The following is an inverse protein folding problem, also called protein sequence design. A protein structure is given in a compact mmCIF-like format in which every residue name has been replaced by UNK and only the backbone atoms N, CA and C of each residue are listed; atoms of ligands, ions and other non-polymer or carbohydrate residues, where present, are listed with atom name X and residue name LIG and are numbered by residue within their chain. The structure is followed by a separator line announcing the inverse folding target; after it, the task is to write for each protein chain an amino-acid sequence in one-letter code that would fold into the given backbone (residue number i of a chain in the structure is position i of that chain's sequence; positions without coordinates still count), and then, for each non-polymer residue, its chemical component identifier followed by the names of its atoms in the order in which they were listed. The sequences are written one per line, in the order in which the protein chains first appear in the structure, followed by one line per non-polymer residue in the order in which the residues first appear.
data_IF_265439147688
#
_entry.id   IF_265439147688
#
_cell.length_a   1.000
_cell.length_b   1.000
_cell.length_c   1.000
_cell.angle_alpha   90.00
_cell.angle_beta   90.00
_cell.angle_gamma   90.00
#
_symmetry.space_group_name_H-M   'P 1'
#
loop_
_entity.id
_entity.type
_entity.pdbx_description
1 polymer ?
#
# COMPACT_ATOMS: atom_id res chain seq x y z
N UNK A 1 0.40 33.74 -2.89
CA UNK A 1 0.04 33.18 -3.59
C UNK A 1 -1.11 32.77 -4.01
N UNK A 2 -2.13 33.27 -4.94
CA UNK A 2 -3.47 32.88 -4.75
C UNK A 2 -3.11 31.27 -5.87
N UNK A 3 -3.58 30.06 -5.14
CA UNK A 3 -3.27 28.83 -6.31
C UNK A 3 -4.85 28.39 -6.94
N UNK A 4 -5.02 28.76 -7.60
CA UNK A 4 -6.19 28.69 -8.30
C UNK A 4 -6.77 26.93 -8.38
N UNK A 5 -7.59 26.36 -8.15
CA UNK A 5 -8.03 25.03 -7.94
C UNK A 5 -9.41 24.46 -8.08
N UNK A 6 -9.49 24.68 -9.41
CA UNK A 6 -11.17 24.88 -10.25
C UNK A 6 -11.78 23.28 -9.72
N UNK A 7 -10.57 22.22 -10.35
CA UNK A 7 -11.02 21.15 -10.18
C UNK A 7 -11.10 20.24 -8.68
N UNK A 8 -11.04 20.70 -7.78
CA UNK A 8 -10.75 20.54 -6.58
C UNK A 8 -11.58 19.50 -5.94
N UNK A 9 -12.84 19.50 -6.59
CA UNK A 9 -14.47 18.55 -6.45
C UNK A 9 -13.74 17.24 -6.84
N UNK A 10 -12.90 17.28 -7.89
CA UNK A 10 -12.45 16.00 -8.82
C UNK A 10 -11.33 15.34 -7.80
N UNK A 11 -10.13 15.99 -6.95
CA UNK A 11 -9.29 15.82 -6.03
C UNK A 11 -9.35 14.80 -5.27
N UNK A 12 -9.04 13.66 -5.66
CA UNK A 12 -8.62 12.26 -4.22
C UNK A 12 -8.11 12.74 -3.15
N UNK A 13 -7.28 13.57 -3.13
CA UNK A 13 -6.48 13.87 -1.74
C UNK A 13 -7.58 15.30 -1.29
N UNK A 14 -8.46 16.24 -2.21
CA UNK A 14 -8.74 16.96 -1.65
C UNK A 14 -10.37 16.97 -1.30
N UNK A 15 -10.83 15.55 -1.63
CA UNK A 15 -11.77 14.89 -0.79
C UNK A 15 -11.55 13.86 0.39
N UNK A 16 -10.38 13.90 0.82
CA UNK A 16 -10.04 13.14 1.28
C UNK A 16 -10.01 13.66 2.63
N UNK A 17 -8.96 14.71 2.37
CA UNK A 17 -8.93 16.23 3.63
C UNK A 17 -10.25 16.60 4.09
N UNK A 18 -11.00 17.17 2.87
CA UNK A 18 -12.21 17.51 3.59
C UNK A 18 -13.50 16.24 4.14
N UNK A 19 -12.99 15.13 4.32
CA UNK A 19 -13.60 13.97 4.82
C UNK A 19 -12.65 13.36 5.45
N UNK A 20 -11.88 14.36 6.28
CA UNK A 20 -11.33 13.62 7.26
C UNK A 20 -10.28 12.09 7.22
N UNK A 21 -10.35 11.56 6.16
CA UNK A 21 -9.33 10.37 5.71
C UNK A 21 -8.09 10.56 5.61
N UNK A 22 -7.26 9.78 6.36
CA UNK A 22 -5.87 9.80 6.06
C UNK A 22 -5.38 9.70 4.75
N UNK A 23 -4.51 10.45 3.84
CA UNK A 23 -3.86 10.32 2.81
C UNK A 23 -2.81 10.54 3.10
N UNK A 24 -1.96 9.35 2.91
CA UNK A 24 -0.22 9.50 3.22
C UNK A 24 0.19 9.59 1.59
N UNK A 25 1.87 10.21 1.38
CA UNK A 25 2.76 9.91 0.21
C UNK A 25 3.82 9.88 0.78
N UNK A 26 4.30 8.95 0.09
CA UNK A 26 5.45 8.12 0.35
C UNK A 26 6.77 8.28 -0.69
N UNK A 27 7.64 9.38 -0.89
CA UNK A 27 8.41 9.71 -1.86
C UNK A 27 9.79 8.85 -1.67
N UNK A 28 9.83 8.88 -2.61
CA UNK A 28 11.59 8.08 -2.92
C UNK A 28 12.49 7.99 -3.54
N UNK A 29 14.10 8.23 -3.33
CA UNK A 29 14.89 8.50 -4.32
C UNK A 29 14.60 7.18 -5.34
N UNK A 30 14.97 7.65 -6.80
CA UNK A 30 14.47 7.28 -8.07
C UNK A 30 13.13 6.70 -8.40
N UNK A 31 12.43 6.79 -7.18
CA UNK A 31 10.65 6.94 -7.84
C UNK A 31 10.77 8.44 -8.20
N UNK A 32 10.60 9.62 -7.39
CA UNK A 32 9.91 10.69 -7.91
C UNK A 32 11.16 11.56 -8.79
N UNK A 33 10.26 12.42 -9.89
CA UNK A 33 10.84 13.33 -10.39
C UNK A 33 11.26 14.38 -9.79
N UNK A 34 10.65 14.90 -8.54
CA UNK A 34 11.10 15.72 -7.61
C UNK A 34 12.58 16.06 -7.36
N UNK A 35 13.61 15.04 -7.24
CA UNK A 35 14.32 14.80 -7.02
C UNK A 35 15.16 15.24 -7.71
N UNK A 36 15.25 15.25 -8.81
CA UNK A 36 16.07 16.55 -10.04
C UNK A 36 15.50 17.87 -9.99
N UNK A 37 14.30 18.46 -9.14
CA UNK A 37 13.85 19.55 -8.90
C UNK A 37 14.93 20.89 -8.50
N UNK A 38 15.48 21.72 -8.80
CA UNK A 38 16.40 22.79 -8.02
C UNK A 38 15.64 23.29 -6.84
N UNK A 39 14.71 23.73 -6.65
CA UNK A 39 13.85 23.70 -5.27
C UNK A 39 13.66 22.46 -4.38
N UNK A 40 13.98 21.17 -4.72
CA UNK A 40 13.98 19.76 -4.33
C UNK A 40 14.96 20.60 -2.75
N UNK A 41 13.68 20.09 -1.41
CA UNK A 41 14.55 20.10 -0.11
C UNK A 41 14.89 18.12 0.80
N UNK A 42 15.90 17.79 0.44
CA UNK A 42 15.54 16.75 0.98
C UNK A 42 14.94 16.23 2.48
N UNK A 43 16.02 17.41 3.50
CA UNK A 43 14.81 17.31 4.84
C UNK A 43 13.61 17.59 4.93
N UNK A 44 13.37 19.46 4.20
CA UNK A 44 11.66 18.66 3.72
C UNK A 44 10.90 18.03 3.78
N UNK A 45 11.20 17.15 2.13
CA UNK A 45 10.75 15.64 1.91
C UNK A 45 10.47 14.74 3.06
N UNK A 46 11.34 14.58 3.28
CA UNK A 46 11.70 13.46 4.63
C UNK A 46 10.78 13.80 5.90
N UNK A 47 11.01 14.73 6.05
CA UNK A 47 10.14 15.36 7.30
C UNK A 47 8.53 14.44 7.16
N UNK A 48 8.31 14.83 6.07
CA UNK A 48 6.98 14.93 5.45
C UNK A 48 6.41 13.49 5.64
N UNK A 49 7.46 12.82 4.71
CA UNK A 49 7.36 11.26 4.40
C UNK A 49 7.35 10.66 5.55
N UNK A 50 8.01 10.78 6.66
CA UNK A 50 8.57 9.90 8.23
C UNK A 50 6.63 10.21 8.84
N UNK A 51 6.34 11.30 8.81
CA UNK A 51 4.93 11.85 9.36
C UNK A 51 3.90 10.80 8.90
N UNK A 52 3.68 10.80 6.99
CA UNK A 52 2.73 10.38 6.89
C UNK A 52 3.43 8.92 6.68
N UNK A 53 4.43 7.82 6.63
CA UNK A 53 4.45 6.60 7.13
C UNK A 53 4.18 6.15 8.41
N UNK A 54 3.87 7.22 9.61
CA UNK A 54 3.92 7.07 10.62
C UNK A 54 2.41 7.17 10.91
N UNK A 55 1.83 7.89 10.01
CA UNK A 55 0.09 8.52 9.92
C UNK A 55 -0.56 7.01 9.36
N UNK A 56 0.19 6.05 8.28
CA UNK A 56 -0.10 4.88 7.46
C UNK A 56 0.10 3.92 8.94
N UNK A 57 0.89 3.94 9.42
CA UNK A 57 1.41 2.79 10.24
C UNK A 57 0.50 2.79 11.29
N UNK A 58 -0.04 3.74 11.83
CA UNK A 58 -1.10 3.68 12.89
C UNK A 58 -2.47 3.55 11.76
N UNK A 59 -2.78 3.44 10.75
CA UNK A 59 -3.63 3.25 10.11
C UNK A 59 -3.65 1.82 10.47
N UNK A 60 -2.85 0.82 10.00
CA UNK A 60 -2.44 -0.66 9.91
C UNK A 60 -2.71 -1.31 10.38
N UNK A 61 -2.15 -0.66 12.52
CA UNK A 61 -2.40 -1.12 13.82
C UNK A 61 -3.92 -1.50 13.79
N UNK A 62 -5.19 -0.70 13.09
CA UNK A 62 -6.26 -1.07 13.10
C UNK A 62 -6.61 -2.00 12.06
N UNK A 63 -5.54 -2.98 11.45
CA UNK A 63 -6.24 -3.92 9.88
C UNK A 63 -6.62 -5.58 10.56
N UNK A 64 -6.73 -5.54 12.02
CA UNK A 64 -7.27 -6.31 12.12
C UNK A 64 -8.86 -6.91 11.40
N UNK A 65 -9.26 -7.77 11.51
CA UNK A 65 -10.48 -7.94 10.57
C UNK A 65 -10.44 -6.69 9.61
N UNK A 66 -9.62 -6.10 9.01
CA UNK A 66 -10.05 -5.23 7.69
C UNK A 66 -9.09 -6.11 6.50
N UNK A 67 -9.40 -5.13 5.94
CA UNK A 67 -8.69 -5.11 4.15
C UNK A 67 -8.05 -4.10 3.91
N UNK A 68 -6.38 -4.81 3.09
CA UNK A 68 -5.42 -4.33 2.68
C UNK A 68 -5.99 -4.24 1.14
N UNK A 69 -5.65 -3.31 -0.10
CA UNK A 69 -5.97 -3.24 -1.53
C UNK A 69 -4.17 -2.39 -2.15
N UNK A 70 -3.21 -3.58 -2.50
CA UNK A 70 -2.73 -3.25 -3.69
C UNK A 70 -2.35 -2.98 -4.91
N UNK A 71 -2.95 -2.04 -5.15
CA UNK A 71 -3.80 -1.98 -6.73
C UNK A 71 -2.38 -1.13 -7.42
N UNK A 72 -2.03 -2.09 -8.90
CA UNK A 72 -0.40 -1.44 -9.33
C UNK A 72 0.13 -0.48 -8.90
N UNK A 73 0.94 -1.60 -7.92
CA UNK A 73 2.25 -1.24 -7.23
C UNK A 73 2.87 -2.05 -6.45
N UNK A 74 3.49 -2.54 -7.61
CA UNK A 74 4.90 -3.69 -7.39
C UNK A 74 6.19 -3.13 -6.35
N UNK A 75 6.20 -1.65 -5.96
CA UNK A 75 7.92 -1.73 -5.12
C UNK A 75 6.97 -0.43 -3.91
N UNK A 76 6.43 0.02 -3.94
CA UNK A 76 6.17 1.07 -2.88
C UNK A 76 5.10 0.31 -1.77
N UNK A 77 4.24 0.12 -2.25
CA UNK A 77 3.39 -0.71 -1.12
C UNK A 77 3.65 -1.71 -0.67
N UNK A 78 4.05 -3.15 -1.28
CA UNK A 78 4.74 -3.93 -0.02
C UNK A 78 5.86 -3.66 0.80
N UNK A 79 6.75 -2.45 0.54
CA UNK A 79 7.44 -1.75 1.22
C UNK A 79 7.29 -1.16 2.30
N UNK A 80 5.92 -0.06 1.99
CA UNK A 80 5.55 0.54 3.14
C UNK A 80 4.54 -0.28 4.17
N UNK A 81 3.80 -1.32 3.51
CA UNK A 81 3.20 -2.37 4.67
C UNK A 81 3.94 -3.20 5.27
N UNK A 82 5.00 -3.39 5.37
CA UNK A 82 5.94 -4.78 5.71
C UNK A 82 6.53 -4.01 6.82
N UNK A 83 6.75 -2.94 6.69
CA UNK A 83 7.25 -1.74 7.78
C UNK A 83 6.14 -1.57 9.44
N UNK A 84 5.33 -1.06 8.68
CA UNK A 84 4.17 -0.73 8.75
C UNK A 84 3.32 -2.19 9.89
N UNK A 85 3.18 -2.56 9.07
CA UNK A 85 2.98 -3.87 9.97
C UNK A 85 3.73 -4.69 10.85
N UNK A 86 5.02 -4.70 10.34
CA UNK A 86 6.15 -4.80 12.04
C UNK A 86 6.01 -3.91 12.86
N UNK A 87 5.65 -2.79 13.04
CA UNK A 87 6.06 -1.79 13.84
C UNK A 87 4.57 -2.17 14.41
N UNK A 88 3.24 -2.01 13.75
CA UNK A 88 2.10 -2.23 14.57
C UNK A 88 2.01 -3.41 15.13
N UNK A 89 2.31 -4.85 14.77
CA UNK A 89 2.50 -6.24 15.34
C UNK A 89 3.45 -6.07 16.49
N UNK A 90 4.30 -5.53 16.38
CA UNK A 90 5.74 -5.48 17.48
C UNK A 90 4.92 -4.81 18.91
N UNK A 91 4.11 -3.51 18.50
CA UNK A 91 3.47 -2.86 19.53
C UNK A 91 2.02 -3.95 20.10
N UNK A 92 1.00 -4.71 19.31
CA UNK A 92 -0.02 -5.24 19.90
C UNK A 92 0.63 -6.60 20.76
N UNK A 93 1.69 -6.98 19.95
CA UNK A 93 2.08 -7.96 20.95
C UNK A 93 2.75 -7.65 22.22
N UNK A 94 3.11 -6.46 22.71
CA UNK A 94 3.74 -6.24 23.96
C UNK A 94 2.32 -5.62 25.30
N UNK A 95 0.77 -5.86 24.25
CA UNK A 95 -0.35 -5.71 25.06
C UNK A 95 -0.91 -7.22 24.66
N UNK A 96 -0.37 -8.05 24.29
CA UNK A 96 -0.71 -9.54 24.33
C UNK A 96 -2.13 -9.65 23.23
N UNK A 97 -2.15 -8.71 22.06
CA UNK A 97 -2.58 -8.57 21.19
C UNK A 97 -2.01 -8.90 19.76
N UNK A 98 -3.12 -9.05 19.05
CA UNK A 98 -2.33 -9.72 17.68
C UNK A 98 -2.94 -9.09 16.19
N UNK A 99 -2.46 -9.03 14.89
CA UNK A 99 -2.57 -8.22 13.89
C UNK A 99 -2.73 -9.52 13.00
N UNK A 100 -4.11 -10.46 12.86
CA UNK A 100 -3.63 -11.61 12.37
C UNK A 100 -4.53 -11.92 11.10
N UNK A 101 -5.66 -11.76 11.44
CA UNK A 101 -6.75 -12.31 10.75
C UNK A 101 -7.55 -10.63 9.48
N UNK A 102 -6.29 -10.44 8.95
CA UNK A 102 -6.28 -9.26 7.92
C UNK A 102 -7.05 -10.18 6.15
N UNK A 103 -7.75 -9.15 5.12
CA UNK A 103 -7.53 -9.50 4.13
C UNK A 103 -6.75 -8.69 3.35
N UNK A 104 -5.77 -9.74 2.09
CA UNK A 104 -4.35 -8.62 1.36
C UNK A 104 -4.92 -9.23 0.03
N UNK A 105 -5.25 -8.15 -0.92
CA UNK A 105 -5.81 -8.40 -2.69
C UNK A 105 -4.39 -7.63 -2.86
N UNK A 106 -3.71 -7.99 -3.58
CA UNK A 106 -2.47 -6.98 -4.78
C UNK A 106 -3.36 -7.62 -6.44
N UNK A 107 -3.62 -6.54 -6.52
CA UNK A 107 -4.14 -6.28 -7.85
C UNK A 107 -2.62 -5.86 -8.66
N UNK A 108 -2.83 -6.26 -9.96
CA UNK A 108 -1.32 -6.16 -11.25
C UNK A 108 -2.35 -6.35 -12.18
N UNK A 109 -1.47 -5.91 -13.77
CA UNK A 109 -1.72 -6.24 -14.92
C UNK A 109 -0.86 -7.42 -15.45
N UNK A 110 0.27 -7.67 -14.45
CA UNK A 110 0.92 -8.95 -14.91
C UNK A 110 0.22 -10.41 -14.27
N UNK A 111 0.90 -11.20 -14.99
CA UNK A 111 -0.20 -12.30 -15.08
C UNK A 111 0.59 -13.57 -14.02
N UNK A 112 -0.03 -13.94 -13.24
CA UNK A 112 0.83 -14.76 -12.35
C UNK A 112 0.45 -16.39 -12.48
N UNK A 113 1.51 -16.50 -12.95
CA UNK A 113 1.73 -18.24 -13.28
C UNK A 113 2.00 -18.75 -11.43
N UNK A 114 1.68 -18.24 -10.52
CA UNK A 114 1.60 -18.57 -9.60
C UNK A 114 0.65 -18.60 -8.39
N UNK A 115 0.17 -19.62 -7.70
CA UNK A 115 -1.04 -19.82 -7.01
C UNK A 115 -0.76 -19.54 -5.09
N UNK A 116 -0.36 -17.95 -5.02
CA UNK A 116 0.07 -18.28 -4.15
C UNK A 116 -0.71 -18.14 -2.45
N UNK A 117 -2.21 -18.63 -2.84
CA UNK A 117 -3.04 -18.99 -2.05
C UNK A 117 -2.93 -20.47 -1.62
N UNK A 118 -3.08 -21.31 -2.63
CA UNK A 118 -2.84 -22.53 -2.48
C UNK A 118 -1.15 -23.13 -2.22
N UNK A 119 -0.21 -23.12 -2.80
CA UNK A 119 0.78 -23.53 -3.15
C UNK A 119 1.68 -22.68 -1.88
N UNK A 120 1.64 -21.37 -1.50
CA UNK A 120 2.04 -20.96 -0.80
C UNK A 120 3.43 -19.90 -1.30
N UNK A 121 4.51 -19.46 -0.49
CA UNK A 121 5.79 -19.19 -0.73
C UNK A 121 6.67 -20.41 -1.82
N UNK A 122 6.98 -19.64 -3.51
CA UNK A 122 7.62 -20.53 -4.17
C UNK A 122 9.05 -20.98 -3.65
N UNK A 123 10.02 -22.17 -4.07
CA UNK A 123 10.61 -22.47 -4.00
C UNK A 123 11.63 -21.74 -4.61
N UNK A 124 12.96 -21.26 -4.25
CA UNK A 124 14.51 -20.30 -4.82
C UNK A 124 14.72 -20.99 -6.26
N UNK A 125 14.33 -21.76 -6.50
CA UNK A 125 14.59 -22.46 -8.04
C UNK A 125 13.78 -22.34 -8.98
N UNK A 126 12.54 -21.62 -8.25
CA UNK A 126 11.47 -20.86 -9.43
C UNK A 126 11.03 -19.43 -9.41
N UNK A 127 10.92 -19.07 -10.79
CA UNK A 127 11.17 -17.65 -10.93
C UNK A 127 9.86 -16.45 -10.08
N UNK A 128 8.97 -17.43 -10.05
CA UNK A 128 7.99 -17.00 -9.09
C UNK A 128 8.46 -16.33 -8.00
N UNK A 129 9.29 -17.11 -7.19
CA UNK A 129 9.84 -16.69 -6.14
C UNK A 129 10.64 -15.17 -5.94
N UNK A 130 11.23 -14.53 -7.29
CA UNK A 130 11.41 -13.15 -7.51
C UNK A 130 10.56 -12.46 -7.46
N UNK A 131 9.49 -13.29 -7.00
CA UNK A 131 8.07 -11.94 -7.20
C UNK A 131 8.28 -11.02 -6.05
N UNK A 132 8.83 -10.18 -5.55
CA UNK A 132 9.36 -9.61 -4.47
C UNK A 132 7.90 -9.01 -3.54
N UNK A 133 7.50 -8.86 -4.26
CA UNK A 133 5.89 -8.03 -3.74
C UNK A 133 5.06 -9.35 -2.93
N UNK A 134 4.82 -9.72 -4.17
CA UNK A 134 3.55 -11.13 -3.40
C UNK A 134 4.35 -12.10 -2.31
N UNK A 135 5.62 -12.09 -1.97
CA UNK A 135 6.55 -12.70 -1.19
C UNK A 135 6.46 -12.05 -0.16
N UNK A 136 6.58 -10.58 -0.36
CA UNK A 136 6.48 -9.78 1.24
C UNK A 136 5.11 -9.63 1.90
N UNK A 137 4.15 -9.29 0.97
CA UNK A 137 2.73 -9.88 1.48
C UNK A 137 2.12 -10.75 1.97
N UNK A 138 2.58 -12.15 1.02
CA UNK A 138 2.33 -13.33 2.47
C UNK A 138 3.17 -13.60 3.46
N UNK A 139 4.12 -12.83 3.75
CA UNK A 139 4.90 -12.99 5.01
C UNK A 139 4.27 -12.13 6.00
N UNK A 140 3.52 -11.26 5.89
CA UNK A 140 3.08 -10.32 6.87
C UNK A 140 1.34 -11.23 7.48
N UNK A 141 1.31 -11.95 7.45
CA UNK A 141 0.61 -12.80 7.89
C UNK A 141 -1.40 -12.53 6.71
N UNK A 142 -2.23 -13.05 7.66
CA UNK A 142 -3.62 -12.73 6.96
C UNK A 142 -4.19 -13.05 5.85
N UNK A 143 -4.89 -13.34 4.95
CA UNK A 143 -5.30 -14.27 3.84
C UNK A 143 -4.88 -13.21 2.16
N UNK A 144 -4.12 -13.89 1.79
CA UNK A 144 -3.46 -12.55 0.43
C UNK A 144 -3.78 -14.39 -1.00
N UNK A 145 -4.43 -12.79 -1.55
CA UNK A 145 -4.70 -13.42 -2.90
C UNK A 145 -3.96 -12.18 -3.97
N UNK A 146 -3.72 -12.64 -5.28
CA UNK A 146 -3.30 -11.98 -6.67
C UNK A 146 -4.48 -12.31 -7.52
N UNK A 147 -4.65 -10.87 -8.18
CA UNK A 147 -5.72 -10.45 -9.13
C UNK A 147 -4.67 -10.01 -10.37
N UNK A 148 -5.12 -10.79 -11.77
CA UNK A 148 -3.92 -10.10 -12.63
C UNK A 148 -5.60 -9.03 -13.45
N UNK A 149 -5.69 -7.63 -13.41
CA UNK A 149 -6.41 -7.51 -13.87
C UNK A 149 -6.11 -5.80 -13.93
N UNK A 150 -6.92 -5.37 -15.05
CA UNK A 150 -6.54 -3.59 -15.34
C UNK A 150 -7.42 -2.70 -14.32
N UNK A 151 -6.10 -2.05 -13.67
CA UNK A 151 -6.42 -1.12 -12.66
C UNK A 151 -7.62 -0.57 -12.51
N UNK A 152 -7.96 0.12 -13.99
CA UNK A 152 -9.55 1.43 -14.01
C UNK A 152 -10.72 -0.02 -14.22
N UNK A 153 -10.60 -1.50 -14.53
CA UNK A 153 -11.91 -2.32 -15.07
C UNK A 153 -11.88 -2.53 -13.84
N UNK A 154 -10.77 -3.16 -12.78
CA UNK A 154 -10.66 -3.35 -11.51
C UNK A 154 -11.68 -2.63 -10.14
N UNK A 155 -10.90 -1.35 -10.32
CA UNK A 155 -11.82 -0.10 -9.96
C UNK A 155 -13.36 0.40 -9.76
N UNK A 156 -13.48 -0.07 -11.09
CA UNK A 156 -14.81 0.31 -11.70
C UNK A 156 -15.50 -0.83 -11.27
N UNK A 157 -15.23 -2.27 -11.62
CA UNK A 157 -16.29 -3.22 -10.78
C UNK A 157 -16.64 -3.41 -9.27
N UNK A 158 -15.60 -2.58 -8.70
CA UNK A 158 -15.39 -2.97 -7.42
C UNK A 158 -16.53 -1.54 -6.88
N UNK A 159 -16.25 -0.67 -7.49
CA UNK A 159 -16.97 0.05 -7.42
C UNK A 159 -18.67 0.15 -7.06
N UNK A 160 -19.18 -0.60 -8.46
CA UNK A 160 -20.50 -0.99 -8.89
C UNK A 160 -20.73 -2.31 -7.96
N UNK A 161 -19.99 -2.78 -7.33
CA UNK A 161 -20.29 -3.78 -6.47
C UNK A 161 -20.49 -3.64 -4.73
N UNK A 162 -20.00 -2.30 -4.68
CA UNK A 162 -19.91 -1.47 -3.47
C UNK A 162 -20.74 -0.38 -2.66
N UNK A 163 -21.80 -0.40 -4.15
CA UNK A 163 -22.70 0.42 -4.19
C UNK A 163 -24.49 -0.66 -4.17
#
# INVERSE_FOLDING_TARGET
MKIPHPYKKYSVQGNAYEMKIPFTGHPMFGHDIIYTHPMNHGAAVGRTAENDFLCYAQSVSNLENGVYLSVGSAVMSPMIFEKSMSMAQNIKIQYGEHIENHYILVVDLAESNWNWNKDGEPPMDNPAYYFRYCKTFYRMGGEMHYLTADNRDFLLALHQKLK
#
